data_IF_879681100460
#
_entry.id   IF_879681100460
#
_cell.length_a   1.000
_cell.length_b   1.000
_cell.length_c   1.000
_cell.angle_alpha   90.00
_cell.angle_beta   90.00
_cell.angle_gamma   90.00
#
_symmetry.space_group_name_H-M   'P 1'
#
loop_
_entity.id
_entity.type
_entity.pdbx_description
1 polymer ?
#
# COMPACT_ATOMS: atom_id res chain seq x y z
N UNK A 1 25.48 41.01 1.47
CA UNK A 1 24.40 41.13 2.54
C UNK A 1 23.43 40.23 2.39
N UNK A 2 22.88 39.60 1.50
CA UNK A 2 21.96 38.76 1.00
C UNK A 2 22.00 37.30 0.96
N UNK A 3 22.94 37.07 0.98
CA UNK A 3 23.89 35.21 0.88
C UNK A 3 23.31 34.82 2.56
N UNK A 4 23.71 35.35 3.53
CA UNK A 4 24.13 34.41 4.52
C UNK A 4 22.97 34.13 5.33
N UNK A 5 21.53 34.82 5.06
CA UNK A 5 20.44 34.66 5.96
C UNK A 5 19.67 33.66 5.45
N UNK A 6 19.89 33.14 4.33
CA UNK A 6 18.89 32.28 3.47
C UNK A 6 19.83 31.09 3.49
N UNK A 7 21.14 30.48 4.22
CA UNK A 7 21.84 29.23 4.54
C UNK A 7 21.61 29.01 6.05
N UNK A 8 21.32 29.95 6.71
CA UNK A 8 20.73 30.14 8.10
C UNK A 8 19.15 29.10 8.97
N UNK A 9 18.44 29.34 7.40
CA UNK A 9 17.33 28.65 7.39
C UNK A 9 17.37 27.12 7.03
N UNK A 10 18.23 26.51 5.92
CA UNK A 10 18.63 26.01 5.80
C UNK A 10 19.17 24.37 6.46
N UNK A 11 20.42 25.05 7.35
CA UNK A 11 21.14 24.27 8.01
C UNK A 11 19.94 24.05 8.99
N UNK A 12 19.09 24.19 9.39
CA UNK A 12 18.09 24.33 10.99
C UNK A 12 17.38 23.01 10.38
N UNK A 13 16.83 22.93 8.78
CA UNK A 13 16.11 21.46 8.47
C UNK A 13 17.06 20.34 8.37
N UNK A 14 18.50 20.17 8.45
CA UNK A 14 19.41 19.47 7.82
C UNK A 14 20.43 18.86 8.84
N UNK A 15 20.28 19.34 10.31
CA UNK A 15 20.64 19.17 11.41
C UNK A 15 19.83 18.99 12.67
N UNK A 16 19.27 17.06 12.00
CA UNK A 16 18.13 16.65 12.91
C UNK A 16 19.00 15.09 12.74
N UNK A 17 20.41 15.19 13.11
CA UNK A 17 21.08 13.85 13.50
C UNK A 17 21.58 13.76 14.51
N UNK A 18 20.93 12.67 15.73
CA UNK A 18 21.42 12.98 17.24
C UNK A 18 22.83 12.44 17.29
N UNK A 19 23.79 13.31 17.60
CA UNK A 19 25.12 12.97 17.58
C UNK A 19 25.36 13.30 19.31
N UNK A 20 26.08 12.49 19.88
CA UNK A 20 26.75 12.18 21.36
C UNK A 20 27.16 13.65 22.15
N UNK A 21 26.31 13.75 22.92
CA UNK A 21 26.96 14.34 24.49
C UNK A 21 27.68 15.81 24.22
N UNK A 22 27.26 16.99 24.61
CA UNK A 22 27.86 17.33 25.94
C UNK A 22 26.88 18.91 26.43
N UNK A 23 26.30 18.77 27.24
CA UNK A 23 26.47 19.37 28.68
C UNK A 23 25.92 20.91 27.92
N UNK A 24 24.83 21.35 28.61
CA UNK A 24 24.21 22.53 29.05
C UNK A 24 24.45 24.25 28.49
N UNK A 25 23.38 24.43 27.72
CA UNK A 25 22.79 26.05 29.04
C UNK A 25 21.66 25.87 28.10
N UNK A 26 20.77 26.16 29.62
CA UNK A 26 19.20 26.47 29.23
C UNK A 26 18.82 27.89 28.08
N UNK A 27 18.13 27.57 27.64
CA UNK A 27 16.63 28.41 27.42
C UNK A 27 16.16 27.64 25.90
N UNK A 28 15.51 26.71 26.24
CA UNK A 28 14.60 25.90 25.69
C UNK A 28 13.34 26.46 25.41
N UNK A 29 12.54 26.93 24.36
CA UNK A 29 11.61 27.15 23.66
C UNK A 29 10.85 25.89 24.25
N UNK A 30 10.02 25.11 25.08
CA UNK A 30 9.58 23.99 25.23
C UNK A 30 8.31 24.08 24.16
N UNK A 31 8.40 23.35 23.12
CA UNK A 31 6.77 22.97 22.77
C UNK A 31 6.49 22.13 23.56
N UNK A 32 5.74 21.72 24.04
CA UNK A 32 5.89 20.65 24.95
C UNK A 32 4.49 20.44 24.00
N UNK A 33 4.66 19.33 22.74
CA UNK A 33 4.11 18.55 22.58
C UNK A 33 3.64 17.10 23.18
N UNK A 34 2.87 17.38 24.59
CA UNK A 34 2.62 16.22 25.44
C UNK A 34 2.28 15.40 23.92
N UNK A 35 2.88 14.96 23.94
CA UNK A 35 2.48 12.91 23.70
C UNK A 35 2.24 12.36 24.48
N UNK A 36 0.67 12.45 24.96
CA UNK A 36 0.69 11.76 26.20
C UNK A 36 0.71 10.48 25.74
N UNK A 37 1.51 9.86 25.83
CA UNK A 37 1.37 8.43 25.70
C UNK A 37 0.31 7.53 26.76
N UNK A 38 -0.50 7.86 26.64
CA UNK A 38 -2.16 7.18 27.24
C UNK A 38 -1.55 6.26 26.53
N UNK A 39 -1.05 5.41 26.90
CA UNK A 39 -1.44 3.37 27.15
C UNK A 39 -2.98 3.13 26.88
N UNK A 40 -3.33 3.67 25.71
CA UNK A 40 -4.78 3.37 25.12
C UNK A 40 -4.29 1.77 25.14
N UNK A 41 -4.82 0.97 26.19
CA UNK A 41 -5.93 -0.03 26.28
C UNK A 41 -6.22 -0.03 24.64
N UNK A 42 -5.89 -0.03 23.75
CA UNK A 42 -6.41 -0.87 22.12
C UNK A 42 -7.25 -2.36 22.50
N UNK A 43 -8.75 -2.05 23.03
CA UNK A 43 -9.51 -2.73 22.80
C UNK A 43 -9.73 -3.32 21.32
N UNK A 44 -8.59 -4.09 21.20
CA UNK A 44 -8.24 -4.79 19.74
C UNK A 44 -9.23 -5.82 19.83
N UNK A 45 -10.28 -5.63 19.20
CA UNK A 45 -10.97 -6.88 18.83
C UNK A 45 -10.08 -7.40 17.43
N UNK A 46 -9.35 -7.98 18.09
CA UNK A 46 -8.27 -8.61 17.22
C UNK A 46 -9.53 -9.94 17.21
N UNK A 47 -10.28 -9.66 15.78
CA UNK A 47 -11.07 -10.81 15.27
C UNK A 47 -9.57 -11.75 14.49
N UNK A 48 -9.14 -12.42 15.50
CA UNK A 48 -7.90 -13.56 15.52
C UNK A 48 -7.58 -13.11 13.89
N UNK A 49 -6.47 -11.89 13.60
CA UNK A 49 -6.14 -12.57 11.99
C UNK A 49 -5.03 -13.25 12.79
N UNK A 50 -5.60 -14.48 12.57
CA UNK A 50 -4.22 -15.99 11.68
C UNK A 50 -3.44 -15.45 10.91
N UNK A 51 -2.36 -14.78 11.33
CA UNK A 51 -1.15 -14.61 9.92
C UNK A 51 -1.34 -16.28 9.55
N UNK A 52 -1.82 -16.35 7.88
CA UNK A 52 -1.46 -17.37 6.81
C UNK A 52 -0.44 -17.73 8.01
N UNK A 53 -0.49 -19.65 8.18
CA UNK A 53 0.18 -20.32 9.28
C UNK A 53 1.99 -20.37 8.23
N UNK A 54 2.39 -19.46 7.72
CA UNK A 54 3.88 -19.80 7.54
C UNK A 54 4.08 -18.46 6.55
N UNK A 55 3.26 -17.41 6.36
CA UNK A 55 4.03 -16.10 6.02
C UNK A 55 5.04 -15.54 7.08
N UNK A 56 6.21 -15.54 6.20
CA UNK A 56 7.14 -15.02 6.72
C UNK A 56 6.67 -12.89 6.76
N UNK A 57 5.74 -12.50 7.91
CA UNK A 57 5.00 -11.81 8.38
C UNK A 57 6.12 -10.59 8.75
N UNK A 58 6.27 -9.64 8.39
CA UNK A 58 7.24 -8.59 8.97
C UNK A 58 5.98 -7.30 9.15
N UNK A 59 5.44 -6.95 10.64
CA UNK A 59 4.94 -6.27 10.81
C UNK A 59 5.90 -5.01 11.15
N UNK A 60 5.44 -4.17 10.46
CA UNK A 60 5.73 -2.99 10.87
C UNK A 60 4.84 -1.56 11.35
N UNK A 61 5.12 -0.98 12.30
CA UNK A 61 4.17 0.11 12.78
C UNK A 61 4.31 1.37 12.02
N UNK A 62 3.59 2.08 11.48
CA UNK A 62 3.29 3.25 10.70
C UNK A 62 4.46 3.88 11.00
N UNK A 63 5.09 4.49 12.78
CA UNK A 63 6.18 5.14 12.95
C UNK A 63 7.26 4.51 12.66
N UNK A 64 7.39 3.28 12.55
CA UNK A 64 8.84 2.18 12.49
C UNK A 64 8.73 2.63 11.15
N UNK A 65 8.24 2.99 9.66
CA UNK A 65 7.78 2.98 8.57
C UNK A 65 8.89 4.37 8.26
N UNK A 66 7.98 5.24 8.86
CA UNK A 66 8.38 6.82 8.18
C UNK A 66 9.96 6.74 8.75
N UNK A 67 10.57 6.23 10.47
CA UNK A 67 11.82 6.55 10.92
C UNK A 67 12.41 5.44 10.02
N UNK A 68 12.37 4.89 8.70
CA UNK A 68 13.28 3.90 8.46
C UNK A 68 14.16 5.16 7.73
N UNK A 69 15.50 4.50 7.61
CA UNK A 69 16.82 5.68 6.67
C UNK A 69 16.96 5.10 5.76
N UNK A 70 16.59 7.17 5.16
CA UNK A 70 16.69 7.10 3.74
C UNK A 70 14.96 6.69 2.99
N UNK A 71 14.18 5.79 3.68
CA UNK A 71 13.02 5.95 2.95
C UNK A 71 12.37 7.17 2.72
N UNK A 72 12.62 8.07 4.10
CA UNK A 72 11.87 9.50 3.46
C UNK A 72 9.79 9.79 3.84
N UNK A 73 9.72 8.21 4.92
CA UNK A 73 8.39 8.47 4.98
C UNK A 73 7.61 7.23 3.83
N UNK A 74 8.28 6.87 2.67
CA UNK A 74 7.50 6.22 1.60
C UNK A 74 7.22 5.02 2.13
N UNK A 75 5.98 4.04 1.91
CA UNK A 75 6.20 2.41 2.31
C UNK A 75 6.77 1.49 1.90
N UNK A 76 6.94 1.63 0.71
CA UNK A 76 7.40 0.66 -0.33
C UNK A 76 9.50 0.62 -0.29
N UNK A 77 9.71 1.73 0.08
CA UNK A 77 10.94 2.35 0.15
C UNK A 77 11.44 2.08 1.98
N UNK A 78 10.16 1.76 2.69
CA UNK A 78 10.83 1.10 4.01
C UNK A 78 10.84 -0.17 4.02
N UNK A 79 9.84 -0.59 3.21
CA UNK A 79 9.99 -2.16 3.07
C UNK A 79 11.21 -3.11 2.70
N UNK A 80 11.48 -2.08 1.11
CA UNK A 80 12.70 -2.35 0.86
C UNK A 80 13.98 -2.98 1.44
N UNK A 81 13.98 -2.77 2.61
CA UNK A 81 14.94 -2.74 3.76
C UNK A 81 14.75 -4.07 4.15
N UNK A 82 13.64 -4.89 4.14
CA UNK A 82 13.45 -6.19 4.61
C UNK A 82 14.51 -7.15 4.22
N UNK A 83 14.89 -8.37 4.92
CA UNK A 83 15.50 -9.06 4.19
C UNK A 83 14.49 -10.09 3.32
N UNK A 84 15.09 -10.15 1.94
CA UNK A 84 14.12 -11.17 0.75
C UNK A 84 13.65 -9.60 -0.43
N UNK A 85 13.82 -9.14 0.21
CA UNK A 85 13.41 -7.63 -0.37
C UNK A 85 14.18 -6.96 -1.88
N UNK A 86 14.09 -6.63 -2.43
CA UNK A 86 15.40 -6.13 -3.48
C UNK A 86 14.63 -4.77 -4.29
N UNK A 87 15.71 -4.03 -4.65
CA UNK A 87 15.09 -2.51 -5.40
C UNK A 87 15.54 -2.79 -6.57
N UNK A 88 14.93 -2.95 -7.85
CA UNK A 88 15.33 -3.31 -9.51
C UNK A 88 15.86 -1.70 -9.91
N UNK A 89 17.31 -1.44 -9.94
CA UNK A 89 17.53 -0.03 -10.38
C UNK A 89 17.01 1.08 -9.85
N UNK A 90 16.42 2.14 -10.65
CA UNK A 90 16.20 3.32 -9.98
C UNK A 90 14.23 3.42 -10.00
N UNK A 91 13.54 2.17 -10.37
CA UNK A 91 12.46 2.17 -10.43
C UNK A 91 11.25 2.40 -9.41
N UNK A 92 11.97 2.28 -7.98
CA UNK A 92 11.49 2.38 -6.92
C UNK A 92 10.52 1.43 -6.17
N UNK A 93 10.34 0.61 -7.07
CA UNK A 93 8.92 -0.37 -7.18
C UNK A 93 9.67 -1.87 -6.23
N UNK A 94 8.82 -2.48 -5.03
CA UNK A 94 8.84 -3.22 -4.53
C UNK A 94 9.28 -4.26 -5.01
N UNK A 95 10.65 -5.27 -5.17
CA UNK A 95 10.38 -6.61 -5.53
C UNK A 95 10.78 -7.84 -4.29
N UNK A 96 10.12 -8.44 -4.08
CA UNK A 96 10.35 -9.94 -3.10
C UNK A 96 11.12 -11.29 -4.18
N UNK A 97 12.00 -11.42 -3.49
CA UNK A 97 12.68 -13.01 -3.60
C UNK A 97 12.52 -13.21 -5.15
N UNK A 98 13.05 -12.35 -5.69
CA UNK A 98 13.20 -11.90 -7.13
C UNK A 98 12.29 -12.30 -7.95
N UNK A 99 11.02 -11.99 -7.71
CA UNK A 99 9.88 -11.81 -8.11
C UNK A 99 9.59 -10.61 -9.10
N UNK A 100 9.09 -10.24 -9.72
CA UNK A 100 8.80 -9.06 -10.11
C UNK A 100 7.74 -8.25 -9.43
N UNK A 101 7.57 -6.99 -9.59
CA UNK A 101 6.80 -5.95 -8.51
C UNK A 101 5.30 -6.20 -8.76
N UNK A 102 4.94 -6.71 -10.52
CA UNK A 102 3.64 -6.90 -10.42
C UNK A 102 2.99 -8.62 -9.80
N UNK A 103 4.22 -9.05 -9.44
CA UNK A 103 3.79 -10.49 -8.24
C UNK A 103 3.61 -10.70 -6.94
N UNK A 104 4.20 -8.87 -6.36
CA UNK A 104 3.80 -8.66 -5.31
C UNK A 104 2.21 -7.53 -5.38
N UNK A 105 1.24 -8.40 -4.49
CA UNK A 105 0.20 -7.45 -5.06
C UNK A 105 -0.33 -7.15 -3.58
N UNK A 106 -0.88 -6.12 -3.52
CA UNK A 106 -1.50 -4.85 -2.29
C UNK A 106 -2.93 -5.06 -2.11
N UNK A 107 -3.34 -5.64 -0.73
CA UNK A 107 -4.96 -5.34 -0.77
C UNK A 107 -4.82 -4.09 0.57
N UNK A 108 -6.01 -3.42 0.46
CA UNK A 108 -6.30 -2.54 1.26
C UNK A 108 -7.92 -2.73 1.91
N UNK A 109 -7.70 -2.94 3.71
CA UNK A 109 -9.25 -4.18 4.07
C UNK A 109 -9.48 -5.03 3.78
N UNK A 110 -8.45 -5.74 3.12
CA UNK A 110 -9.07 -7.41 1.99
C UNK A 110 -9.04 -7.31 0.86
N UNK A 111 -9.27 -5.88 0.25
CA UNK A 111 -9.81 -5.79 -1.30
C UNK A 111 -8.61 -5.40 -2.24
N UNK A 112 -8.28 -5.80 -3.23
CA UNK A 112 -6.90 -5.77 -4.28
C UNK A 112 -7.01 -4.12 -4.45
N UNK A 113 -6.22 -3.79 -5.14
CA UNK A 113 -5.37 -2.97 -5.50
C UNK A 113 -4.59 -2.97 -7.22
N UNK A 114 -5.00 -2.28 -7.76
CA UNK A 114 -4.91 -2.83 -9.08
C UNK A 114 -3.16 -2.14 -9.08
N UNK A 115 -3.24 -0.95 -8.72
CA UNK A 115 -1.57 0.18 -9.03
C UNK A 115 -1.66 0.76 -7.93
N UNK A 116 -0.58 0.75 -7.07
CA UNK A 116 -0.52 0.91 -5.87
C UNK A 116 0.72 1.86 -5.78
N UNK A 117 1.41 2.06 -6.44
CA UNK A 117 2.60 2.82 -6.89
C UNK A 117 2.48 4.55 -7.60
N UNK A 118 2.90 5.35 -7.22
CA UNK A 118 2.88 6.67 -8.13
C UNK A 118 3.60 6.16 -9.70
N UNK A 119 3.63 7.23 -10.76
CA UNK A 119 4.49 7.55 -11.45
C UNK A 119 5.52 7.05 -11.66
N UNK A 120 6.51 6.85 -12.27
CA UNK A 120 8.36 6.98 -12.30
C UNK A 120 7.97 7.65 -13.61
N UNK A 121 9.11 8.51 -13.48
CA UNK A 121 10.04 8.95 -14.67
C UNK A 121 11.23 8.84 -14.64
N UNK A 122 12.08 9.71 -16.04
CA UNK A 122 13.31 9.13 -15.90
C UNK A 122 14.06 9.81 -14.63
N UNK A 123 14.64 9.41 -13.91
CA UNK A 123 15.90 9.88 -12.52
C UNK A 123 14.52 10.35 -11.66
N UNK A 124 13.54 9.74 -11.60
CA UNK A 124 12.24 10.47 -10.54
C UNK A 124 11.56 8.19 -9.90
N UNK A 125 11.99 7.71 -8.76
CA UNK A 125 11.36 6.49 -8.65
C UNK A 125 10.29 6.34 -8.35
N UNK A 126 9.42 5.14 -8.21
CA UNK A 126 8.10 5.07 -8.32
C UNK A 126 8.02 5.33 -6.58
N UNK A 127 6.93 5.74 -5.81
CA UNK A 127 6.20 5.70 -4.16
C UNK A 127 4.93 5.24 -4.04
N UNK A 128 5.00 5.00 -2.77
CA UNK A 128 3.74 4.39 -2.60
C UNK A 128 3.04 6.19 -2.64
N UNK A 129 1.82 5.20 -3.09
CA UNK A 129 0.32 6.47 -2.93
C UNK A 129 0.13 6.97 -2.04
N UNK A 130 -0.14 5.63 -0.81
CA UNK A 130 -0.83 5.83 0.48
C UNK A 130 -0.13 6.40 1.47
N UNK A 131 -0.47 7.13 2.03
CA UNK A 131 -0.14 7.43 3.48
C UNK A 131 0.22 6.76 4.35
N UNK A 132 1.49 6.57 5.06
CA UNK A 132 1.71 5.40 6.55
C UNK A 132 0.60 5.92 7.30
N UNK A 133 0.62 6.79 7.53
CA UNK A 133 -0.34 7.72 8.47
C UNK A 133 -2.39 6.64 8.67
N UNK A 134 -3.02 6.78 7.08
CA UNK A 134 -4.25 6.57 7.29
C UNK A 134 -3.79 4.52 7.69
N UNK A 135 -3.08 3.84 8.03
CA UNK A 135 -3.00 2.21 8.12
C UNK A 135 -2.95 2.20 9.65
N UNK A 136 -3.20 1.24 10.50
CA UNK A 136 -3.19 0.69 12.08
C UNK A 136 -1.12 -0.01 11.71
N UNK A 137 -0.88 -0.63 10.71
CA UNK A 137 -0.08 -1.26 9.90
C UNK A 137 0.03 -1.74 9.20
N UNK A 138 1.44 -2.62 9.02
CA UNK A 138 1.87 -2.61 7.59
C UNK A 138 2.49 -4.23 7.95
N UNK A 139 2.08 -5.41 6.81
CA UNK A 139 2.31 -6.26 6.95
C UNK A 139 2.67 -7.30 5.77
N UNK A 140 4.26 -7.36 5.45
CA UNK A 140 4.86 -8.18 4.33
C UNK A 140 4.37 -9.56 4.56
N UNK A 141 3.92 -10.75 3.39
CA UNK A 141 4.10 -11.66 3.75
C UNK A 141 4.74 -12.23 2.26
N UNK A 142 6.01 -12.00 2.55
CA UNK A 142 7.01 -12.80 1.32
C UNK A 142 7.05 -14.56 1.01
N UNK A 143 6.23 -14.30 1.14
CA UNK A 143 6.00 -15.86 -0.44
C UNK A 143 5.00 -16.96 1.23
N UNK A 144 4.43 -17.99 0.39
CA UNK A 144 3.43 -18.42 1.39
C UNK A 144 2.53 -17.90 1.80
N UNK A 145 1.96 -16.69 1.35
CA UNK A 145 0.51 -16.08 1.53
C UNK A 145 -0.90 -16.75 1.74
N UNK A 146 -1.75 -16.25 2.15
CA UNK A 146 -2.71 -17.39 2.42
C UNK A 146 -3.57 -17.46 0.99
N UNK A 147 -4.30 -18.50 0.68
CA UNK A 147 -5.12 -18.60 -0.15
C UNK A 147 -6.63 -17.63 -0.43
N UNK A 148 -6.58 -17.07 0.59
CA UNK A 148 -7.62 -15.74 0.04
C UNK A 148 -7.06 -15.07 -0.40
N UNK A 149 -5.98 -14.78 -0.68
CA UNK A 149 -4.95 -13.80 -1.81
C UNK A 149 -4.86 -14.14 -2.96
N UNK A 150 -5.18 -13.75 -4.16
CA UNK A 150 -5.36 -14.55 -5.66
C UNK A 150 -4.08 -13.60 -5.97
N UNK A 151 -3.53 -14.41 -7.32
CA UNK A 151 -2.50 -13.51 -7.97
C UNK A 151 -1.34 -13.38 -7.53
N UNK A 152 -0.95 -13.21 -5.89
CA UNK A 152 0.31 -13.46 -5.27
C UNK A 152 1.36 -14.28 -5.40
N UNK A 153 2.08 -14.18 -6.43
CA UNK A 153 3.32 -15.09 -6.53
C UNK A 153 4.59 -14.77 -5.60
N UNK A 154 4.90 -13.66 -5.36
CA UNK A 154 6.04 -13.55 -4.68
C UNK A 154 6.05 -12.24 -3.25
N UNK A 155 4.88 -11.83 -2.93
CA UNK A 155 4.52 -11.68 -2.31
C UNK A 155 2.87 -10.76 -1.66
N UNK A 156 2.34 -11.08 -0.82
CA UNK A 156 1.38 -9.57 -0.24
C UNK A 156 1.70 -8.91 0.66
N UNK A 157 1.08 -8.02 0.33
CA UNK A 157 0.97 -6.79 1.60
C UNK A 157 -0.69 -6.00 1.82
N UNK A 158 -0.96 -6.89 2.80
CA UNK A 158 -1.93 -6.17 3.23
C UNK A 158 -2.14 -4.66 4.07
N UNK A 159 -2.09 -4.39 3.82
CA UNK A 159 -2.62 -2.86 4.64
C UNK A 159 -4.38 -3.13 5.39
N UNK A 160 -4.34 -2.62 7.15
CA UNK A 160 -5.20 -2.64 7.20
C UNK A 160 -5.15 -1.08 8.17
N UNK A 161 -6.43 -0.23 7.57
CA UNK A 161 -7.00 1.35 7.49
C UNK A 161 -7.18 0.67 9.16
N UNK A 162 -6.95 1.79 9.79
CA UNK A 162 -7.35 2.33 11.05
C UNK A 162 -9.23 2.04 11.27
N UNK A 163 -8.74 1.05 12.42
CA UNK A 163 -10.69 0.47 12.85
C UNK A 163 -11.65 1.83 13.45
N UNK A 164 -10.41 2.14 14.45
CA UNK A 164 -11.29 3.25 14.96
C UNK A 164 -10.20 4.47 16.30
N UNK A 165 -10.75 6.03 16.21
CA UNK A 165 -9.87 6.39 16.60
C UNK A 165 -10.74 7.51 17.54
N UNK A 166 -10.34 7.38 19.04
CA UNK A 166 -10.89 8.16 20.28
C UNK A 166 -10.84 9.41 20.14
N UNK A 167 -9.83 9.83 19.59
CA UNK A 167 -9.66 11.21 19.25
C UNK A 167 -9.05 11.87 18.06
N UNK A 168 -9.24 13.49 18.11
CA UNK A 168 -9.57 13.74 17.64
C UNK A 168 -8.31 14.28 16.77
N UNK A 169 -7.53 14.63 15.47
CA UNK A 169 -6.08 14.50 15.24
C UNK A 169 -6.18 15.63 13.91
N UNK A 170 -5.03 16.18 14.32
CA UNK A 170 -4.55 17.29 12.95
C UNK A 170 -3.15 17.36 13.03
N UNK A 171 -3.11 17.41 11.67
CA UNK A 171 -1.59 17.04 11.31
C UNK A 171 -1.17 18.03 10.10
N UNK A 172 -0.36 19.07 10.07
CA UNK A 172 0.26 19.53 8.43
C UNK A 172 1.77 19.09 8.28
N UNK A 173 2.16 19.30 7.85
CA UNK A 173 3.63 19.08 6.96
C UNK A 173 4.38 20.17 5.93
N UNK A 174 5.24 20.46 6.02
CA UNK A 174 5.74 21.09 4.72
C UNK A 174 7.38 20.74 4.26
N UNK A 175 8.17 20.63 3.29
CA UNK A 175 8.81 20.38 3.04
C UNK A 175 9.15 21.19 1.55
N UNK A 176 10.77 21.51 1.18
CA UNK A 176 10.80 22.13 -0.04
C UNK A 176 10.36 21.46 -1.38
N UNK A 177 9.75 20.07 -1.04
CA UNK A 177 8.83 19.45 -2.27
C UNK A 177 7.62 19.08 -2.16
N UNK A 178 7.22 20.04 -1.14
CA UNK A 178 5.56 19.62 -1.07
C UNK A 178 4.79 20.19 0.19
N UNK A 179 3.85 20.30 0.37
CA UNK A 179 2.79 20.38 1.77
C UNK A 179 1.66 19.52 1.50
N UNK A 180 1.42 19.17 2.72
CA UNK A 180 0.58 18.42 3.10
C UNK A 180 -0.43 18.70 4.15
N UNK A 181 -1.37 17.95 4.76
CA UNK A 181 -2.31 17.82 5.90
C UNK A 181 -3.18 17.14 5.74
N UNK A 182 -3.59 16.59 7.22
CA UNK A 182 -4.50 15.73 7.05
C UNK A 182 -5.00 15.72 9.09
N UNK A 183 -6.17 15.10 8.97
CA UNK A 183 -7.19 14.80 10.44
C UNK A 183 -7.71 14.03 10.25
N UNK A 184 -8.47 13.36 11.46
CA UNK A 184 -9.21 12.63 12.27
C UNK A 184 -9.95 13.31 12.94
N UNK A 185 -11.46 13.56 12.34
CA UNK A 185 -12.74 13.53 13.64
C UNK A 185 -13.24 12.98 14.23
N UNK A 186 -13.40 12.46 14.67
CA UNK A 186 -14.10 11.48 16.19
C UNK A 186 -16.00 11.82 16.20
N UNK A 187 -16.52 10.57 16.29
CA UNK A 187 -18.03 10.82 16.21
C UNK A 187 -18.37 9.72 17.32
N UNK A 188 -19.57 9.53 18.15
CA UNK A 188 -19.80 8.34 19.13
C UNK A 188 -19.95 6.88 18.61
N UNK A 189 -19.72 6.99 17.09
CA UNK A 189 -19.64 5.54 16.68
C UNK A 189 -18.85 5.21 15.71
N UNK A 190 -17.93 6.38 15.66
CA UNK A 190 -17.18 6.48 13.83
C UNK A 190 -16.07 7.32 13.83
N UNK A 191 -15.99 7.52 12.28
CA UNK A 191 -14.59 8.82 12.22
C UNK A 191 -14.35 9.02 10.87
N UNK A 192 -13.89 10.17 10.79
CA UNK A 192 -13.65 10.35 8.91
C UNK A 192 -12.26 10.88 9.67
N UNK A 193 -11.48 10.48 8.63
CA UNK A 193 -9.80 10.77 8.25
C UNK A 193 -9.78 11.42 6.96
N UNK A 194 -9.19 12.39 6.54
CA UNK A 194 -8.59 13.01 5.30
C UNK A 194 -7.24 13.23 5.94
N UNK A 195 -6.29 12.87 3.94
CA UNK A 195 -5.23 13.56 4.05
C UNK A 195 -5.04 14.44 2.65
N UNK A 196 -4.18 14.92 2.90
CA UNK A 196 -4.33 15.70 1.49
C UNK A 196 -2.71 16.39 1.24
N UNK A 197 -2.42 15.54 0.02
CA UNK A 197 -0.75 16.25 -0.61
C UNK A 197 -0.69 16.67 -1.29
N UNK A 198 0.28 17.90 -1.57
CA UNK A 198 0.54 18.04 -3.12
C UNK A 198 1.98 18.39 -2.61
N UNK A 199 2.67 17.72 -4.22
CA UNK A 199 4.22 18.04 -4.45
C UNK A 199 4.32 18.83 -5.34
N UNK A 200 5.83 19.72 -5.52
CA UNK A 200 6.05 20.19 -6.70
C UNK A 200 7.42 20.68 -6.85
N UNK A 201 8.36 19.91 -7.96
CA UNK A 201 9.76 19.90 -7.66
C UNK A 201 10.20 21.11 -8.33
N UNK A 202 9.34 22.00 -8.94
CA UNK A 202 9.90 23.14 -9.09
C UNK A 202 10.48 24.52 -8.26
N UNK A 203 10.24 24.28 -7.05
CA UNK A 203 11.02 25.18 -5.92
C UNK A 203 12.40 24.38 -5.92
N UNK A 204 12.46 22.92 -5.76
CA UNK A 204 13.57 22.09 -5.79
C UNK A 204 14.23 22.44 -6.67
N UNK A 205 14.23 22.16 -7.96
CA UNK A 205 14.96 22.61 -9.04
C UNK A 205 15.31 23.74 -9.23
N UNK A 206 15.04 25.09 -8.26
CA UNK A 206 15.25 26.47 -8.57
C UNK A 206 16.90 26.86 -7.89
N UNK A 207 16.37 25.54 -6.30
CA UNK A 207 16.95 25.50 -5.58
C UNK A 207 18.57 24.52 -6.37
N UNK A 208 18.49 24.03 -6.55
CA UNK A 208 19.45 23.01 -6.71
C UNK A 208 19.40 22.98 -8.55
N UNK A 209 19.34 23.90 -9.28
CA UNK A 209 19.44 23.85 -10.57
C UNK A 209 20.27 23.30 -11.11
N UNK A 210 19.99 22.57 -12.96
CA UNK A 210 21.36 21.77 -13.13
C UNK A 210 20.79 20.72 -13.21
N UNK A 211 20.20 19.75 -12.14
CA UNK A 211 19.90 18.24 -11.89
C UNK A 211 18.93 17.97 -13.02
N UNK A 212 18.51 18.66 -13.88
CA UNK A 212 17.17 17.86 -14.36
C UNK A 212 16.40 19.23 -15.14
N UNK A 213 16.43 18.81 -16.49
CA UNK A 213 15.78 19.56 -17.61
C UNK A 213 14.02 20.02 -17.79
N UNK A 214 13.42 20.58 -16.69
CA UNK A 214 12.28 20.56 -16.87
C UNK A 214 11.61 21.85 -17.81
N UNK A 215 11.04 21.22 -18.91
CA UNK A 215 9.88 22.07 -19.72
C UNK A 215 8.59 21.81 -17.87
N UNK A 216 8.06 21.40 -17.50
CA UNK A 216 6.93 21.44 -16.45
C UNK A 216 7.82 20.15 -15.58
N UNK A 217 7.87 21.04 -14.36
CA UNK A 217 8.34 20.40 -13.02
C UNK A 217 7.21 19.13 -12.60
N UNK A 218 7.51 18.47 -12.49
CA UNK A 218 7.07 17.14 -11.85
C UNK A 218 6.12 18.02 -10.47
N UNK A 219 4.71 17.23 -10.60
CA UNK A 219 3.66 17.91 -9.74
C UNK A 219 2.99 16.75 -9.93
N UNK A 220 2.39 16.70 -8.56
CA UNK A 220 1.45 15.31 -7.94
C UNK A 220 0.73 15.91 -7.13
N UNK A 221 -0.80 15.70 -6.78
CA UNK A 221 -1.70 15.86 -5.72
C UNK A 221 -2.11 14.42 -5.62
N UNK A 222 -2.26 14.31 -4.24
CA UNK A 222 -2.70 13.13 -3.50
C UNK A 222 -4.06 13.46 -2.38
N UNK A 223 -5.35 12.52 -2.60
CA UNK A 223 -6.00 12.68 -1.13
C UNK A 223 -6.70 11.62 -1.18
N UNK A 224 -6.69 11.36 0.39
CA UNK A 224 -7.13 9.92 0.83
C UNK A 224 -8.59 10.48 1.89
N UNK A 225 -9.43 9.52 2.00
CA UNK A 225 -10.72 9.99 2.92
C UNK A 225 -11.02 8.44 3.38
N UNK A 226 -10.77 8.35 4.56
CA UNK A 226 -11.20 7.09 4.98
C UNK A 226 -12.50 7.55 6.26
N UNK A 227 -13.60 6.72 6.17
CA UNK A 227 -15.18 6.90 6.94
C UNK A 227 -14.79 5.25 7.51
N UNK A 228 -15.38 5.65 9.02
CA UNK A 228 -15.39 4.40 9.63
C UNK A 228 -16.54 4.34 10.98
N UNK A 229 -17.29 3.40 10.62
CA UNK A 229 -18.42 3.27 11.37
C UNK A 229 -18.47 2.08 12.54
N UNK A 230 -18.86 2.05 13.42
CA UNK A 230 -19.09 0.60 14.10
C UNK A 230 -20.45 0.69 14.83
N UNK A 231 -21.32 0.05 13.96
CA UNK A 231 -22.98 -0.17 14.63
C UNK A 231 -22.99 -0.87 16.11
N UNK A 232 -22.26 -1.58 16.37
CA UNK A 232 -22.03 -1.97 17.81
C UNK A 232 -20.47 -2.46 17.66
N UNK A 233 -20.00 -3.28 18.80
CA UNK A 233 -19.01 -4.01 19.20
C UNK A 233 -18.89 -5.04 18.01
N UNK A 234 -19.94 -5.62 17.47
CA UNK A 234 -19.53 -6.52 16.11
C UNK A 234 -19.55 -6.51 14.94
N UNK A 235 -20.04 -5.08 14.67
CA UNK A 235 -20.07 -4.46 12.93
C UNK A 235 -19.48 -3.70 12.97
N UNK A 236 -19.10 -3.62 11.90
CA UNK A 236 -17.35 -2.23 11.46
C UNK A 236 -18.00 -2.15 9.85
N UNK A 237 -18.40 -1.13 9.64
CA UNK A 237 -18.41 -0.80 8.16
C UNK A 237 -16.91 0.38 8.06
N UNK A 238 -16.53 0.07 6.91
CA UNK A 238 -15.20 0.99 6.28
C UNK A 238 -15.23 1.48 4.88
N UNK A 239 -15.07 2.45 4.61
CA UNK A 239 -15.02 3.17 3.76
C UNK A 239 -13.53 3.70 3.07
N UNK A 240 -13.04 3.73 2.15
CA UNK A 240 -11.77 4.11 2.18
C UNK A 240 -11.55 4.87 0.57
N UNK A 241 -11.04 5.81 0.53
CA UNK A 241 -11.16 6.39 -1.49
C UNK A 241 -9.85 7.31 -1.05
N UNK A 242 -8.96 7.05 -2.25
CA UNK A 242 -7.62 7.63 -2.83
C UNK A 242 -8.19 8.41 -4.16
N UNK A 243 -7.82 9.49 -4.45
CA UNK A 243 -6.83 10.00 -5.88
C UNK A 243 -5.92 10.40 -5.83
N UNK A 244 -5.03 10.38 -6.83
CA UNK A 244 -4.00 10.87 -7.27
C UNK A 244 -3.79 11.29 -8.78
N UNK A 245 -3.01 12.23 -8.80
CA UNK A 245 -3.16 12.89 -9.90
C UNK A 245 -1.36 13.29 -10.49
N UNK A 246 -0.59 12.96 -10.66
CA UNK A 246 0.51 13.40 -11.75
C UNK A 246 0.54 13.90 -13.06
N UNK A 247 1.98 15.09 -12.47
CA UNK A 247 1.85 15.45 -14.14
C UNK A 247 3.24 16.32 -14.19
N UNK A 248 4.28 16.29 -15.19
CA UNK A 248 5.41 16.60 -15.68
C UNK A 248 5.82 16.78 -16.91
N UNK A 249 6.87 17.24 -17.59
CA UNK A 249 7.35 17.19 -19.03
C UNK A 249 8.96 17.66 -18.84
N UNK A 250 9.68 16.97 -19.41
CA UNK A 250 11.21 16.79 -18.95
C UNK A 250 11.74 16.84 -20.41
N UNK A 251 13.11 17.34 -20.59
CA UNK A 251 13.81 17.06 -22.26
C UNK A 251 15.04 16.43 -21.90
N UNK A 252 14.92 15.10 -22.34
CA UNK A 252 16.02 14.11 -22.53
C UNK A 252 16.65 13.68 -23.51
N UNK A 253 17.90 13.11 -23.67
CA UNK A 253 18.24 13.11 -24.21
C UNK A 253 20.05 14.21 -25.15
N UNK A 254 20.50 13.72 -26.01
CA UNK A 254 21.28 14.71 -26.96
C UNK A 254 20.63 15.32 -27.58
N UNK A 255 19.87 15.09 -27.96
CA UNK A 255 18.49 15.48 -28.61
C UNK A 255 17.43 16.37 -28.48
N UNK A 256 17.08 16.59 -26.78
CA UNK A 256 16.41 17.54 -26.19
C UNK A 256 15.03 17.15 -26.35
N UNK A 257 14.80 15.41 -26.64
CA UNK A 257 13.29 15.24 -26.61
C UNK A 257 12.97 15.51 -25.57
N UNK A 258 11.40 16.08 -26.00
CA UNK A 258 10.55 16.62 -24.57
C UNK A 258 9.64 15.34 -24.53
N UNK A 259 9.89 14.61 -23.16
CA UNK A 259 9.37 13.78 -22.21
C UNK A 259 7.87 13.73 -21.49
N UNK A 260 6.68 13.78 -21.89
CA UNK A 260 5.35 14.54 -20.75
C UNK A 260 4.97 13.03 -20.26
N UNK A 261 4.68 13.19 -19.05
CA UNK A 261 3.68 12.12 -18.47
C UNK A 261 2.63 12.88 -17.66
N UNK A 262 1.10 12.34 -17.88
CA UNK A 262 -0.01 12.62 -17.06
C UNK A 262 -0.84 11.12 -16.27
N UNK A 263 -0.97 11.64 -15.70
CA UNK A 263 -1.41 9.85 -14.69
C UNK A 263 -2.75 10.25 -13.67
N UNK A 264 -3.62 9.66 -13.86
CA UNK A 264 -5.12 9.66 -13.03
C UNK A 264 -5.51 8.31 -12.02
N UNK A 265 -4.96 8.60 -10.99
CA UNK A 265 -5.42 7.18 -10.45
C UNK A 265 -6.19 7.07 -8.96
N UNK A 266 -7.60 6.37 -9.25
CA UNK A 266 -8.71 6.64 -8.08
C UNK A 266 -8.47 5.10 -7.80
N UNK A 267 -8.89 4.81 -6.25
CA UNK A 267 -9.02 3.72 -5.80
C UNK A 267 -10.12 3.76 -4.44
N UNK A 268 -11.65 3.14 -4.65
CA UNK A 268 -12.70 3.12 -3.57
C UNK A 268 -12.56 1.92 -3.24
N UNK A 269 -12.89 1.41 -2.14
CA UNK A 269 -13.28 0.86 -1.41
C UNK A 269 -14.36 0.49 -0.29
N UNK A 270 -15.10 -0.54 0.19
CA UNK A 270 -15.86 -0.65 1.07
C UNK A 270 -16.46 -1.93 1.30
N UNK A 271 -15.88 -1.71 2.58
CA UNK A 271 -15.87 -3.30 3.13
C UNK A 271 -17.10 -3.56 4.36
N UNK A 272 -17.27 -4.51 4.88
CA UNK A 272 -18.55 -4.68 5.82
C UNK A 272 -17.65 -5.72 6.84
N UNK A 273 -17.82 -5.90 8.08
CA UNK A 273 -17.19 -6.91 8.89
C UNK A 273 -18.65 -7.31 10.15
N UNK A 274 -18.88 -8.20 10.55
CA UNK A 274 -19.53 -8.83 11.40
C UNK A 274 -19.43 -9.88 11.86
N UNK A 275 -18.78 -9.58 13.67
CA UNK A 275 -18.84 -11.06 14.30
C UNK A 275 -20.42 -11.35 14.81
N UNK A 276 -20.91 -12.72 14.69
CA UNK A 276 -22.35 -13.20 15.29
C UNK A 276 -21.48 -14.31 16.67
N UNK A 277 -22.71 -14.34 17.67
CA UNK A 277 -22.69 -15.34 18.32
C UNK A 277 -22.82 -16.93 17.71
N UNK A 278 -21.86 -17.66 18.58
CA UNK A 278 -21.12 -18.62 17.66
C UNK A 278 -20.19 -18.84 16.90
N UNK A 279 -19.17 -17.39 17.63
CA UNK A 279 -18.05 -17.67 16.67
C UNK A 279 -17.88 -17.82 15.21
N UNK A 280 -19.13 -16.83 14.31
CA UNK A 280 -18.97 -16.76 13.01
C UNK A 280 -18.31 -15.33 12.82
N UNK A 281 -18.01 -15.11 12.01
CA UNK A 281 -17.49 -13.72 11.37
C UNK A 281 -17.73 -13.68 10.05
N UNK A 282 -18.09 -12.92 9.47
CA UNK A 282 -18.50 -12.50 8.18
C UNK A 282 -17.70 -11.30 7.41
N UNK A 283 -17.28 -11.44 6.29
CA UNK A 283 -16.76 -10.51 5.62
C UNK A 283 -17.31 -10.35 4.19
N UNK A 284 -18.19 -8.95 3.78
CA UNK A 284 -18.29 -8.58 2.04
C UNK A 284 -17.66 -6.97 1.99
N UNK A 285 -16.96 -7.12 0.37
CA UNK A 285 -15.96 -6.70 0.29
C UNK A 285 -16.15 -5.97 -0.89
N UNK A 286 -16.47 -4.58 -1.82
CA UNK A 286 -16.53 -4.36 -2.99
C UNK A 286 -15.09 -3.10 -2.96
N UNK A 287 -14.61 -3.23 -4.35
CA UNK A 287 -13.34 -2.30 -4.78
C UNK A 287 -13.42 -1.80 -6.02
N UNK A 288 -13.06 -0.72 -6.56
CA UNK A 288 -12.76 -0.11 -7.52
C UNK A 288 -11.51 0.57 -7.49
N UNK A 289 -10.97 0.28 -8.81
CA UNK A 289 -9.89 0.92 -9.10
C UNK A 289 -9.57 1.57 -10.65
N UNK A 290 -9.03 2.83 -10.53
CA UNK A 290 -9.34 3.34 -11.98
C UNK A 290 -7.86 3.59 -12.31
N UNK A 291 -6.71 3.30 -13.78
CA UNK A 291 -5.79 3.94 -13.70
C UNK A 291 -6.02 4.72 -15.11
N UNK A 292 -4.98 5.89 -15.33
CA UNK A 292 -5.03 6.30 -16.40
C UNK A 292 -3.24 7.19 -17.08
N UNK A 293 -2.67 6.65 -17.54
CA UNK A 293 -1.59 6.62 -17.64
C UNK A 293 -1.43 7.80 -19.42
N UNK A 294 -1.26 8.79 -19.88
CA UNK A 294 -0.79 9.45 -20.92
C UNK A 294 0.93 9.87 -20.98
N UNK A 295 1.24 9.17 -21.99
CA UNK A 295 2.96 9.37 -22.25
C UNK A 295 3.18 9.98 -23.62
N UNK A 296 3.67 11.54 -23.66
CA UNK A 296 4.34 12.14 -24.72
C UNK A 296 5.61 11.96 -24.90
N UNK A 297 6.13 11.55 -26.22
CA UNK A 297 7.68 11.91 -26.67
C UNK A 297 8.20 10.13 -26.34
N UNK A 298 7.14 9.24 -26.06
CA UNK A 298 7.67 8.49 -25.64
C UNK A 298 9.27 7.61 -26.03
N UNK A 299 9.39 7.72 -27.41
CA UNK A 299 10.64 6.88 -28.42
C UNK A 299 11.25 8.00 -29.44
N UNK A 300 10.31 8.67 -29.67
CA UNK A 300 10.73 9.65 -30.52
C UNK A 300 9.71 11.75 -30.39
N UNK A 301 10.15 12.31 -30.41
CA UNK A 301 9.47 13.47 -30.27
C UNK A 301 7.64 13.38 -31.64
N UNK A 302 6.64 13.58 -31.06
CA UNK A 302 5.33 13.27 -31.32
C UNK A 302 4.23 11.82 -31.02
N UNK A 303 5.67 10.80 -30.54
CA UNK A 303 4.95 10.07 -30.17
C UNK A 303 3.71 10.14 -28.85
N UNK A 304 2.94 8.90 -28.99
CA UNK A 304 1.68 9.32 -28.14
C UNK A 304 1.44 7.73 -27.27
N UNK A 305 0.88 7.53 -26.21
CA UNK A 305 0.83 6.40 -25.12
C UNK A 305 0.19 6.66 -24.38
N UNK A 306 -1.75 6.11 -24.21
CA UNK A 306 -2.64 6.50 -23.68
C UNK A 306 -2.48 4.69 -22.87
N UNK A 307 -2.91 4.71 -21.62
CA UNK A 307 -3.15 3.64 -21.21
C UNK A 307 -4.29 3.86 -20.22
N UNK A 308 -5.34 2.64 -19.95
CA UNK A 308 -6.18 2.93 -19.30
C UNK A 308 -6.51 1.46 -18.72
N UNK A 309 -6.46 1.32 -17.23
CA UNK A 309 -7.03 0.27 -16.76
C UNK A 309 -7.93 0.64 -15.54
N UNK A 310 -8.70 -0.57 -15.65
CA UNK A 310 -9.72 -0.24 -14.70
C UNK A 310 -10.00 -1.84 -14.00
N UNK A 311 -10.66 -2.05 -12.45
CA UNK A 311 -10.96 -3.24 -12.07
C UNK A 311 -11.93 -3.21 -10.78
N UNK A 312 -13.02 -3.57 -10.96
CA UNK A 312 -13.51 -3.74 -9.88
C UNK A 312 -13.56 -5.65 -9.34
N UNK A 313 -13.31 -5.61 -8.15
CA UNK A 313 -13.04 -6.80 -6.81
C UNK A 313 -14.17 -6.68 -6.07
N UNK A 314 -14.92 -7.96 -6.04
CA UNK A 314 -15.93 -8.07 -5.18
C UNK A 314 -15.70 -9.16 -4.26
N UNK A 315 -15.99 -9.21 -2.79
CA UNK A 315 -15.06 -10.70 -2.38
C UNK A 315 -16.22 -10.74 -0.96
N UNK A 316 -16.71 -11.52 -0.60
CA UNK A 316 -17.21 -12.48 0.48
C UNK A 316 -16.62 -13.49 0.64
N UNK A 317 -16.60 -13.46 2.52
CA UNK A 317 -15.93 -14.26 3.12
C UNK A 317 -16.55 -14.48 4.54
N UNK A 318 -16.96 -16.31 4.62
CA UNK A 318 -17.35 -16.83 6.00
C UNK A 318 -16.04 -17.33 7.05
N UNK A 319 -15.73 -16.83 8.26
CA UNK A 319 -15.30 -17.51 9.23
C UNK A 319 -16.25 -17.95 10.04
N UNK A 320 -15.17 -18.72 10.30
CA UNK A 320 -16.30 -19.97 11.77
C UNK A 320 -14.76 -20.99 12.66
N UNK A 321 -15.22 -20.36 13.98
CA UNK A 321 -14.01 -21.50 14.67
C UNK A 321 -15.19 -22.74 15.62
N UNK A 322 -15.05 -23.88 15.19
CA UNK A 322 -15.91 -25.32 14.95
C UNK A 322 -15.00 -25.36 16.28
N UNK A 323 -14.51 -25.24 17.16
CA UNK A 323 -13.69 -25.48 18.56
C UNK A 323 -12.35 -25.06 18.52
N UNK A 324 -11.71 -25.34 20.02
CA UNK A 324 -10.71 -24.76 20.72
C UNK A 324 -9.46 -24.91 19.43
N UNK A 325 -9.48 -26.53 18.82
CA UNK A 325 -8.58 -27.07 17.68
C UNK A 325 -9.24 -26.76 16.54
N UNK A 326 -9.89 -26.06 15.98
CA UNK A 326 -10.19 -25.86 14.15
C UNK A 326 -10.77 -24.81 14.20
N UNK A 327 -10.16 -24.28 12.81
CA UNK A 327 -11.11 -23.22 12.30
C UNK A 327 -10.98 -23.16 10.67
N UNK A 328 -12.19 -22.67 10.33
CA UNK A 328 -12.56 -22.78 8.95
C UNK A 328 -12.67 -21.07 8.65
N UNK A 329 -12.33 -20.87 6.78
CA UNK A 329 -12.30 -19.86 6.28
C UNK A 329 -13.04 -19.91 5.23
N UNK A 330 -13.97 -19.77 4.45
CA UNK A 330 -14.03 -20.02 2.96
C UNK A 330 -14.93 -18.84 2.19
N UNK A 331 -14.63 -18.44 1.29
CA UNK A 331 -14.86 -17.26 0.35
C UNK A 331 -14.86 -17.44 -1.09
N UNK A 332 -15.30 -16.02 -1.72
CA UNK A 332 -15.76 -16.21 -3.43
C UNK A 332 -15.30 -14.77 -3.43
N UNK A 333 -14.59 -14.81 -4.57
CA UNK A 333 -14.15 -13.52 -4.75
C UNK A 333 -14.20 -12.94 -6.52
N UNK A 334 -14.34 -11.90 -7.04
CA UNK A 334 -14.77 -11.70 -8.70
C UNK A 334 -13.84 -10.49 -9.11
N UNK A 335 -12.86 -10.44 -9.76
CA UNK A 335 -12.17 -9.49 -10.55
C UNK A 335 -12.49 -9.42 -11.66
N UNK A 336 -12.97 -8.27 -12.10
CA UNK A 336 -13.72 -7.53 -13.62
C UNK A 336 -12.90 -6.55 -14.15
N UNK A 337 -12.22 -6.64 -15.18
CA UNK A 337 -10.99 -5.72 -15.30
C UNK A 337 -11.42 -5.60 -16.79
N UNK A 338 -10.74 -3.90 -17.12
CA UNK A 338 -10.72 -3.35 -18.80
C UNK A 338 -9.42 -2.70 -19.04
N UNK A 339 -9.12 -3.28 -20.12
CA UNK A 339 -7.42 -2.78 -19.89
C UNK A 339 -7.65 -1.86 -21.35
N UNK A 340 -7.01 -0.86 -22.02
CA UNK A 340 -7.03 -0.80 -22.81
C UNK A 340 -5.51 0.26 -22.91
N UNK A 341 -5.48 0.21 -24.14
CA UNK A 341 -3.80 0.56 -24.72
C UNK A 341 -4.14 1.29 -26.03
N UNK A 342 -3.78 2.85 -26.47
CA UNK A 342 -4.06 3.26 -27.93
C UNK A 342 -2.53 3.99 -28.14
N UNK A 343 -1.62 3.65 -28.88
CA UNK A 343 -0.06 3.75 -28.97
C UNK A 343 0.20 4.47 -30.42
N UNK A 344 0.70 5.63 -30.94
CA UNK A 344 1.08 6.18 -32.14
C UNK A 344 2.61 5.79 -31.48
N UNK A 345 3.57 5.03 -31.94
CA UNK A 345 5.02 5.13 -31.83
C UNK A 345 5.58 4.98 -32.76
N UNK A 346 6.38 6.10 -33.19
CA UNK A 346 7.72 5.79 -34.30
C UNK A 346 6.43 5.40 -35.78
N UNK A 347 5.68 6.36 -35.43
CA UNK A 347 4.76 6.34 -37.00
C UNK A 347 3.73 5.30 -36.87
N UNK A 348 3.86 4.43 -35.67
CA UNK A 348 3.01 3.34 -35.86
C UNK A 348 1.62 3.53 -35.39
N UNK A 349 0.67 3.17 -35.86
CA UNK A 349 -0.73 3.60 -34.92
C UNK A 349 -1.21 2.79 -34.21
N UNK A 350 -1.47 2.09 -33.31
CA UNK A 350 -2.03 0.43 -32.54
C UNK A 350 -2.98 0.47 -31.61
N UNK A 351 -3.71 0.22 -31.46
CA UNK A 351 -5.00 -0.08 -30.14
C UNK A 351 -5.20 -1.93 -29.81
N UNK A 352 -5.23 -1.54 -28.21
CA UNK A 352 -5.31 -3.31 -27.53
C UNK A 352 -6.54 -2.50 -27.01
N UNK A 353 -7.69 -3.98 -26.44
CA UNK A 353 -8.50 -4.11 -25.56
C UNK A 353 -8.73 -5.20 -24.44
N UNK A 354 -8.28 -5.63 -23.93
CA UNK A 354 -8.51 -6.99 -22.93
C UNK A 354 -9.76 -6.54 -21.27
N UNK A 355 -10.68 -7.54 -21.58
CA UNK A 355 -11.50 -7.44 -20.66
C UNK A 355 -11.66 -8.72 -20.01
N UNK A 356 -10.77 -9.71 -19.28
CA UNK A 356 -10.65 -10.73 -18.33
C UNK A 356 -11.32 -10.41 -17.22
N UNK A 357 -12.27 -11.62 -16.93
CA UNK A 357 -12.44 -11.87 -15.34
C UNK A 357 -12.50 -12.83 -14.97
N UNK A 358 -11.86 -12.98 -13.99
CA UNK A 358 -11.52 -14.04 -12.98
C UNK A 358 -12.34 -13.92 -11.93
N UNK A 359 -12.83 -15.33 -11.65
CA UNK A 359 -14.01 -15.70 -10.30
C UNK A 359 -12.75 -16.55 -9.82
N UNK A 360 -13.14 -16.68 -8.10
CA UNK A 360 -12.39 -17.48 -7.38
C UNK A 360 -13.33 -17.51 -6.43
N UNK A 361 -12.79 -19.02 -5.93
CA UNK A 361 -13.35 -19.94 -4.48
C UNK A 361 -11.97 -20.34 -4.05
N UNK A 362 -11.93 -20.14 -2.75
CA UNK A 362 -10.93 -20.56 -1.94
C UNK A 362 -11.49 -20.91 -0.33
N UNK A 363 -10.92 -21.63 0.11
CA UNK A 363 -11.59 -22.37 1.59
C UNK A 363 -9.68 -22.92 2.41
N UNK A 364 -9.90 -22.82 3.45
CA UNK A 364 -8.69 -22.91 4.55
C UNK A 364 -9.34 -23.61 5.39
N UNK A 365 -8.37 -24.38 6.15
CA UNK A 365 -8.80 -25.36 7.25
C UNK A 365 -7.74 -25.19 8.18
N UNK A 366 -7.32 -24.44 9.41
CA UNK A 366 -6.56 -24.84 10.11
C UNK A 366 -6.94 -25.82 11.57
N UNK A 367 -5.60 -26.14 12.08
CA UNK A 367 -5.96 -27.34 12.95
C UNK A 367 -4.50 -26.94 13.87
N UNK A 368 -5.43 -26.82 15.45
CA UNK A 368 -4.12 -26.70 16.46
C UNK A 368 -4.02 -28.35 16.92
N UNK A 369 -3.29 -28.71 17.05
CA UNK A 369 -3.67 -30.02 17.68
C UNK A 369 -2.98 -29.86 18.98
N UNK A 370 -1.76 -28.59 19.32
CA UNK A 370 -1.57 -28.36 20.54
C UNK A 370 -1.10 -26.61 20.43
N UNK A 371 -0.98 -26.54 21.60
CA UNK A 371 -0.59 -25.18 21.57
C UNK A 371 0.55 -24.87 20.66
N UNK A 372 1.49 -25.58 20.59
CA UNK A 372 3.27 -25.35 19.66
C UNK A 372 3.06 -25.52 18.27
N UNK A 373 1.91 -26.28 17.76
CA UNK A 373 1.85 -26.88 16.34
C UNK A 373 0.40 -26.21 15.16
N UNK A 374 0.80 -25.28 15.08
CA UNK A 374 -0.62 -25.01 14.11
C UNK A 374 -0.32 -25.75 12.51
N UNK A 375 -1.32 -26.55 12.07
CA UNK A 375 -1.35 -26.83 10.68
C UNK A 375 -2.84 -26.04 10.03
N UNK A 376 -2.22 -25.79 8.54
CA UNK A 376 -3.30 -25.60 8.06
C UNK A 376 -3.32 -26.04 6.34
N UNK A 377 -4.34 -26.62 5.59
CA UNK A 377 -4.66 -26.88 4.82
C UNK A 377 -5.76 -25.73 4.10
N UNK A 378 -5.28 -25.12 3.11
CA UNK A 378 -5.99 -24.74 2.09
C UNK A 378 -6.22 -25.09 0.63
N UNK A 379 -7.11 -24.58 -0.30
CA UNK A 379 -6.98 -24.50 -1.60
C UNK A 379 -7.70 -23.67 -2.06
N UNK A 380 -7.44 -22.88 -3.64
CA UNK A 380 -8.16 -22.15 -4.17
C UNK A 380 -8.54 -22.65 -5.74
N UNK A 381 -9.83 -22.33 -5.91
CA UNK A 381 -9.82 -22.60 -7.16
C UNK A 381 -10.18 -21.23 -8.11
N UNK A 382 -9.57 -21.22 -9.47
CA UNK A 382 -9.94 -19.74 -10.49
C UNK A 382 -9.92 -20.35 -11.45
N UNK A 383 -11.28 -19.66 -12.24
CA UNK A 383 -11.69 -19.22 -13.80
C UNK A 383 -11.26 -17.95 -14.11
N UNK A 384 -10.64 -18.19 -15.46
CA UNK A 384 -10.28 -17.20 -16.00
C UNK A 384 -11.04 -16.66 -17.07
N UNK A 385 -11.63 -15.68 -18.05
CA UNK A 385 -12.45 -16.16 -18.58
C UNK A 385 -12.05 -15.59 -19.98
N UNK A 386 -10.70 -15.29 -20.65
CA UNK A 386 -10.00 -15.09 -21.47
C UNK A 386 -9.44 -16.70 -22.10
N UNK A 387 -9.05 -17.20 -21.03
CA UNK A 387 -7.86 -18.34 -21.48
C UNK A 387 -9.12 -19.99 -21.10
N UNK A 388 -10.52 -19.39 -20.93
CA UNK A 388 -11.35 -20.41 -20.20
C UNK A 388 -10.48 -21.64 -19.45
N UNK A 389 -9.88 -21.59 -18.83
CA UNK A 389 -8.97 -22.54 -17.70
C UNK A 389 -9.58 -22.07 -16.56
N UNK A 390 -9.90 -23.24 -15.69
CA UNK A 390 -9.60 -23.44 -14.12
C UNK A 390 -8.48 -23.97 -13.78
N UNK A 391 -8.08 -23.35 -12.67
CA UNK A 391 -6.73 -23.44 -12.14
C UNK A 391 -7.16 -24.00 -10.57
N UNK A 392 -6.34 -24.79 -10.11
CA UNK A 392 -6.77 -25.37 -8.75
C UNK A 392 -5.22 -25.45 -8.24
N UNK A 393 -5.63 -24.73 -6.60
CA UNK A 393 -3.95 -24.62 -6.51
C UNK A 393 -4.60 -25.02 -4.67
N UNK A 394 -3.88 -26.47 -4.25
CA UNK A 394 -3.56 -26.94 -2.72
C UNK A 394 -2.52 -26.70 -2.69
N UNK A 395 -3.17 -26.40 -1.21
CA UNK A 395 -1.89 -25.73 0.00
C UNK A 395 -1.61 -26.87 1.06
N UNK A 396 -0.43 -27.24 1.97
CA UNK A 396 -0.22 -27.54 3.39
C UNK A 396 0.50 -26.79 3.78
N UNK A 397 0.42 -26.43 5.05
CA UNK A 397 1.80 -25.18 5.87
C UNK A 397 1.53 -25.91 7.14
N UNK A 398 2.50 -25.57 7.86
CA UNK A 398 2.85 -26.04 9.05
C UNK A 398 3.74 -25.03 9.73
N UNK A 399 3.29 -24.98 10.96
CA UNK A 399 4.14 -23.65 12.16
C UNK A 399 4.37 -24.40 13.41
N UNK A 400 5.54 -25.18 13.54
CA UNK A 400 5.97 -25.68 15.27
C UNK A 400 6.76 -24.26 15.85
N UNK A 401 6.31 -23.92 17.17
CA UNK A 401 7.11 -23.27 17.96
C UNK A 401 7.66 -23.78 19.23
N UNK A 402 8.80 -23.69 19.49
CA UNK A 402 9.93 -24.19 20.04
C UNK A 402 10.54 -23.02 20.95
N UNK A 403 9.90 -22.62 22.27
CA UNK A 403 10.64 -22.00 23.09
C UNK A 403 10.25 -20.25 21.92
N UNK A 404 11.48 -19.77 21.86
CA UNK A 404 11.92 -18.52 21.47
C UNK A 404 11.57 -18.94 20.11
N UNK A 405 11.94 -20.02 18.77
CA UNK A 405 11.74 -20.29 17.77
C UNK A 405 10.51 -20.37 17.25
N UNK A 406 10.45 -20.47 15.90
CA UNK A 406 9.65 -21.24 15.09
C UNK A 406 10.19 -21.60 13.50
N UNK A 407 9.58 -22.50 13.63
CA UNK A 407 10.06 -23.77 12.68
C UNK A 407 8.93 -23.71 11.51
N UNK A 408 9.10 -23.29 10.10
CA UNK A 408 7.86 -23.53 9.18
C UNK A 408 8.47 -24.15 7.90
N UNK A 409 7.18 -24.80 7.48
CA UNK A 409 7.04 -25.64 6.27
C UNK A 409 6.07 -25.31 5.34
N UNK A 410 6.07 -25.24 4.08
CA UNK A 410 4.84 -24.44 3.32
C UNK A 410 5.03 -25.81 2.00
N UNK A 411 4.14 -26.56 1.73
CA UNK A 411 4.16 -27.27 0.33
C UNK A 411 3.04 -26.40 -0.45
N UNK A 412 2.59 -26.70 -1.72
CA UNK A 412 1.86 -25.79 -2.77
C UNK A 412 1.82 -25.59 -3.84
N UNK A 413 0.30 -25.45 -4.42
CA UNK A 413 0.57 -25.17 -5.96
C UNK A 413 0.06 -23.68 -5.86
N UNK A 414 1.14 -22.69 -6.60
CA UNK A 414 0.14 -21.12 -6.70
C UNK A 414 -0.04 -20.81 -8.34
#
# INVERSE_FOLDING_TARGET
MKRETVFGILGVLLYTQPSVAQKSVTDTVRLNFNIDSVALEEVVVKGARTPAANSRWSDMHPVELVTVGGANGDLYKALQTLPGTQVQGETGELLVRGGGSYETQTFIDGMHVLNPYTSNGINTPARSRYSTFMFSGVNLASGGASQEYGEALSAVLPLETKDYSKVDKVGVNASVVGVGGGGTKTFDRGSLSVDLNYQNLGLYDKVYSGRRDFEKPYRMFSGAVQFRYTLDERVVWKVYAQYDRTDFSTYEGDNRRLFGLGEDNIYVNATFRRHTSGEWSWFAGAAYSYYNRRIGGAVVSGDNWLERQQETHLKAKVSKRLSSVFRLDMGIESYIRNYRNHYLLCGTDDSNRMSPTIGAGFFSMAYYPMEQLKMEFSFRTEYTSPNRKMNFSPRLAANYYWGNMMLSGIVGRY
#
